data_IF_400938858672
#
_entry.id   IF_400938858672
#
_cell.length_a   1.000
_cell.length_b   1.000
_cell.length_c   1.000
_cell.angle_alpha   90.00
_cell.angle_beta   90.00
_cell.angle_gamma   90.00
#
_symmetry.space_group_name_H-M   'P 1'
#
loop_
_entity.id
_entity.type
_entity.pdbx_description
1 polymer ?
#
# COMPACT_ATOMS: atom_id res chain seq x y z
N UNK A 1 -29.08 -9.69 12.49
CA UNK A 1 -29.92 -9.81 11.50
C UNK A 1 -28.91 -9.72 10.53
N UNK A 2 -28.80 -10.66 10.32
CA UNK A 2 -27.65 -11.13 8.81
C UNK A 2 -28.34 -10.50 7.78
N UNK A 3 -27.99 -9.32 7.00
CA UNK A 3 -28.02 -9.05 5.59
C UNK A 3 -27.42 -10.37 5.01
N UNK A 4 -28.67 -10.15 4.14
CA UNK A 4 -28.29 -11.14 3.05
C UNK A 4 -28.03 -10.59 1.81
N UNK A 5 -26.61 -10.82 1.41
CA UNK A 5 -26.24 -10.00 0.04
C UNK A 5 -26.92 -9.20 -1.23
N UNK A 6 -27.71 -10.26 -1.23
CA UNK A 6 -29.29 -10.23 -2.51
C UNK A 6 -30.34 -9.33 -1.91
N UNK A 7 -30.25 -8.88 -0.78
CA UNK A 7 -31.38 -7.75 -0.82
C UNK A 7 -31.01 -6.52 -0.62
N UNK A 8 -29.57 -5.82 -0.72
CA UNK A 8 -29.40 -4.43 -0.32
C UNK A 8 -28.78 -4.10 -2.74
N UNK A 9 -28.75 -5.23 -3.27
CA UNK A 9 -28.70 -4.71 -5.01
C UNK A 9 -30.29 -4.99 -5.99
N UNK A 10 -31.24 -5.31 -4.77
CA UNK A 10 -32.83 -5.22 -5.66
C UNK A 10 -33.37 -4.03 -6.93
N UNK A 11 -32.61 -2.67 -6.79
CA UNK A 11 -32.83 -2.02 -7.46
C UNK A 11 -31.98 -1.70 -8.91
N UNK A 12 -30.90 -2.53 -9.12
CA UNK A 12 -29.94 -2.52 -9.48
C UNK A 12 -29.56 -3.79 -10.70
N UNK A 13 -29.91 -4.32 -10.78
CA UNK A 13 -29.78 -5.79 -11.67
C UNK A 13 -28.57 -6.71 -11.33
N UNK A 14 -27.47 -5.81 -10.63
CA UNK A 14 -26.24 -6.46 -10.34
C UNK A 14 -26.59 -8.00 -9.78
N UNK A 15 -25.89 -8.94 -10.48
CA UNK A 15 -26.10 -10.59 -9.40
C UNK A 15 -24.51 -10.51 -8.96
N UNK A 16 -23.77 -10.74 -7.46
CA UNK A 16 -23.01 -11.05 -7.39
C UNK A 16 -22.47 -12.01 -8.16
N UNK A 17 -21.31 -12.82 -8.77
CA UNK A 17 -21.21 -14.23 -8.63
C UNK A 17 -20.75 -14.98 -7.46
N UNK A 18 -21.21 -16.52 -7.86
CA UNK A 18 -21.42 -17.16 -7.21
C UNK A 18 -20.04 -17.49 -5.95
N UNK A 19 -19.98 -18.01 -4.90
CA UNK A 19 -18.52 -17.86 -3.99
C UNK A 19 -17.81 -16.62 -4.09
N UNK A 20 -18.89 -14.84 -4.04
CA UNK A 20 -18.05 -13.92 -3.98
C UNK A 20 -18.40 -13.43 -2.30
N UNK A 21 -16.92 -13.34 -1.95
CA UNK A 21 -16.52 -13.38 -0.71
C UNK A 21 -16.75 -11.52 0.43
N UNK A 22 -17.29 -11.28 1.04
CA UNK A 22 -17.38 -10.36 1.69
C UNK A 22 -16.64 -10.15 2.42
N UNK A 23 -15.91 -8.78 3.35
CA UNK A 23 -14.75 -8.66 3.73
C UNK A 23 -14.57 -7.33 4.78
N UNK A 24 -13.53 -6.88 5.24
CA UNK A 24 -13.22 -5.89 5.39
C UNK A 24 -11.24 -5.82 5.79
N UNK A 25 -10.71 -4.72 5.88
CA UNK A 25 -9.81 -4.39 5.68
C UNK A 25 -8.88 -3.61 6.71
N UNK A 26 -8.01 -3.66 7.37
CA UNK A 26 -7.09 -2.56 8.37
C UNK A 26 -5.97 -2.55 7.83
N UNK A 27 -4.91 -1.28 8.77
CA UNK A 27 -3.62 -1.57 8.73
C UNK A 27 -3.13 -1.64 10.06
N UNK A 28 -1.75 -2.54 10.60
CA UNK A 28 -1.35 -2.45 11.41
C UNK A 28 -0.92 -0.87 12.30
N UNK A 29 -0.27 -0.12 11.91
CA UNK A 29 -0.44 1.54 11.96
C UNK A 29 -1.31 1.45 12.58
N UNK A 30 -2.71 1.74 11.98
CA UNK A 30 -3.70 2.60 12.08
C UNK A 30 -4.63 1.81 13.19
N UNK A 31 -4.81 0.31 13.93
CA UNK A 31 -5.74 0.61 14.55
C UNK A 31 -4.56 -0.11 15.92
N UNK A 32 -3.17 -1.17 15.51
CA UNK A 32 -2.91 -2.12 16.43
C UNK A 32 -2.81 -1.12 17.96
N UNK A 33 -2.27 -0.25 18.05
CA UNK A 33 -1.34 0.48 19.28
C UNK A 33 0.10 -0.43 19.43
N UNK A 34 -0.34 -0.38 21.20
CA UNK A 34 0.43 -0.89 21.70
C UNK A 34 2.34 -0.65 21.05
N UNK A 35 2.44 0.63 20.52
CA UNK A 35 3.65 0.95 19.42
C UNK A 35 5.17 1.05 20.30
N UNK A 36 4.95 0.30 21.55
CA UNK A 36 6.49 0.53 22.25
C UNK A 36 6.45 -0.99 23.28
N UNK A 37 5.45 -1.65 23.08
CA UNK A 37 5.42 -2.87 23.90
C UNK A 37 5.88 -4.35 23.00
N UNK A 38 6.47 -5.38 24.03
CA UNK A 38 6.72 -6.80 23.32
C UNK A 38 7.92 -6.63 22.20
N UNK A 39 8.67 -5.79 22.65
CA UNK A 39 9.72 -5.61 21.81
C UNK A 39 10.03 -4.86 20.44
N UNK A 40 8.16 -4.54 20.16
CA UNK A 40 8.00 -3.22 18.81
C UNK A 40 9.06 -2.46 18.91
N UNK A 41 9.69 -2.69 17.63
CA UNK A 41 10.56 -1.38 17.57
C UNK A 41 10.08 0.09 16.36
N UNK A 42 10.18 1.80 16.37
CA UNK A 42 9.90 2.24 15.83
C UNK A 42 9.28 1.72 14.46
N UNK A 43 8.26 2.35 13.28
CA UNK A 43 8.13 2.66 12.40
C UNK A 43 8.45 4.14 11.54
N UNK A 44 8.88 3.98 10.32
CA UNK A 44 8.89 5.48 9.83
C UNK A 44 7.18 6.38 10.18
N UNK A 45 6.36 5.45 10.26
CA UNK A 45 5.06 6.34 10.30
C UNK A 45 4.95 6.70 11.91
N UNK A 46 5.61 5.95 12.92
CA UNK A 46 6.12 6.39 14.60
C UNK A 46 6.68 7.71 14.45
N UNK A 47 7.93 7.57 13.63
CA UNK A 47 8.85 8.96 13.66
C UNK A 47 7.95 10.34 12.98
N UNK A 48 7.54 9.92 12.26
CA UNK A 48 6.71 10.83 11.02
C UNK A 48 5.13 11.44 12.22
N UNK A 49 5.12 10.64 12.33
CA UNK A 49 3.67 11.60 13.18
C UNK A 49 4.05 12.18 14.13
N UNK A 50 4.87 11.96 15.26
CA UNK A 50 5.74 12.24 16.07
C UNK A 50 6.72 13.74 15.62
N UNK A 51 6.77 14.00 14.34
CA UNK A 51 7.56 15.22 14.02
C UNK A 51 6.67 16.27 13.84
N UNK A 52 6.49 17.20 14.82
CA UNK A 52 6.25 18.95 14.48
C UNK A 52 5.19 19.04 13.36
N UNK A 53 4.11 18.96 13.34
CA UNK A 53 3.72 20.07 11.75
C UNK A 53 3.42 18.68 10.63
N UNK A 54 3.50 17.42 10.81
CA UNK A 54 3.36 16.78 10.04
C UNK A 54 2.02 15.33 9.70
N UNK A 55 1.30 15.27 11.00
CA UNK A 55 0.22 15.20 11.29
C UNK A 55 -1.25 16.40 11.71
N UNK A 56 -1.98 15.74 11.55
CA UNK A 56 -3.29 17.21 11.89
C UNK A 56 -3.54 16.27 13.50
N UNK A 57 -3.29 17.95 14.55
CA UNK A 57 -3.84 17.97 15.63
C UNK A 57 -2.59 16.84 16.96
N UNK A 58 -1.27 16.64 15.54
CA UNK A 58 -0.04 15.69 16.16
C UNK A 58 -0.68 14.31 16.61
N UNK A 59 -1.17 14.15 16.00
CA UNK A 59 -2.30 12.19 16.26
C UNK A 59 -1.20 11.25 15.82
N UNK A 60 -1.04 10.23 16.66
CA UNK A 60 -0.09 9.33 16.72
C UNK A 60 -0.95 8.20 16.80
N UNK A 61 0.06 6.85 16.44
CA UNK A 61 -0.35 5.62 16.07
C UNK A 61 -0.33 4.58 17.50
N UNK A 62 0.34 5.45 18.64
CA UNK A 62 0.83 4.49 19.76
C UNK A 62 0.26 4.03 20.68
N UNK A 63 -1.63 4.30 20.69
CA UNK A 63 -2.69 3.97 20.94
C UNK A 63 -3.86 3.18 20.30
N UNK A 64 -3.85 3.98 18.90
CA UNK A 64 -4.93 4.02 17.63
C UNK A 64 -6.12 2.93 18.53
N UNK A 65 -6.77 2.38 17.84
CA UNK A 65 -8.19 1.18 18.33
C UNK A 65 -7.64 0.52 19.15
N UNK A 66 -6.47 0.32 20.04
CA UNK A 66 -5.85 -0.77 20.72
C UNK A 66 -6.09 -1.78 20.41
N UNK A 67 -6.11 -2.28 19.02
CA UNK A 67 -6.56 -4.21 18.66
C UNK A 67 -5.70 -4.84 19.22
N UNK A 68 -3.77 -4.26 19.40
CA UNK A 68 -3.43 -5.20 20.10
C UNK A 68 -3.84 -5.73 21.52
N UNK A 69 -4.22 -5.38 22.05
CA UNK A 69 -4.98 -6.02 23.56
C UNK A 69 -6.39 -6.28 23.32
N UNK A 70 -7.14 -5.82 22.43
CA UNK A 70 -8.55 -5.61 22.08
C UNK A 70 -9.07 -7.19 20.94
N UNK A 71 -7.83 -7.81 20.14
CA UNK A 71 -7.88 -8.59 19.28
C UNK A 71 -9.16 -9.53 19.61
N UNK A 72 -9.58 -10.39 21.18
CA UNK A 72 -10.85 -11.37 21.09
C UNK A 72 -12.01 -10.28 20.45
N UNK A 73 -12.06 -9.45 21.50
CA UNK A 73 -13.36 -8.58 21.18
C UNK A 73 -13.73 -7.86 19.57
N UNK A 74 -12.44 -7.77 18.91
CA UNK A 74 -12.55 -7.41 17.53
C UNK A 74 -12.90 -8.29 16.74
N UNK A 75 -12.12 -10.00 17.19
CA UNK A 75 -12.86 -10.91 16.23
C UNK A 75 -14.12 -11.57 16.38
N UNK A 76 -14.89 -10.91 17.73
CA UNK A 76 -16.69 -11.65 18.15
C UNK A 76 -16.80 -10.72 17.22
N UNK A 77 -16.61 -9.19 17.24
CA UNK A 77 -17.20 -8.19 16.24
C UNK A 77 -17.48 -8.73 14.70
N UNK A 78 -16.22 -9.60 13.74
CA UNK A 78 -15.87 -9.63 12.67
C UNK A 78 -16.76 -10.75 12.46
N UNK A 79 -17.19 -11.82 13.10
CA UNK A 79 -17.99 -12.77 13.58
C UNK A 79 -19.49 -12.57 13.22
N UNK A 80 -19.45 -11.57 14.44
CA UNK A 80 -21.13 -10.59 14.45
C UNK A 80 -21.73 -9.91 13.03
N UNK A 81 -20.71 -9.46 12.73
CA UNK A 81 -20.79 -8.70 11.39
C UNK A 81 -20.96 -9.45 10.20
N UNK A 82 -21.08 -11.11 10.60
CA UNK A 82 -20.51 -12.05 9.30
C UNK A 82 -19.69 -11.88 8.13
N UNK A 83 -18.93 -11.33 8.47
CA UNK A 83 -17.29 -11.32 7.86
C UNK A 83 -16.98 -12.57 7.23
N UNK A 84 -16.48 -12.71 6.02
CA UNK A 84 -16.05 -14.19 5.53
C UNK A 84 -14.51 -14.07 5.11
N UNK A 85 -14.20 -12.67 4.95
CA UNK A 85 -12.19 -12.64 4.93
C UNK A 85 -12.37 -11.27 5.83
N UNK A 86 -11.01 -11.54 6.07
CA UNK A 86 -10.73 -9.86 7.09
C UNK A 86 -8.80 -10.19 6.41
N UNK A 87 -8.63 -8.94 5.99
CA UNK A 87 -7.48 -8.38 5.35
C UNK A 87 -6.74 -7.83 6.47
N UNK A 88 -6.21 -7.75 7.23
CA UNK A 88 -4.78 -7.23 7.89
C UNK A 88 -3.55 -6.96 7.73
N UNK A 89 -2.60 -6.39 8.12
CA UNK A 89 -1.29 -6.16 7.76
C UNK A 89 -0.30 -6.66 8.94
N UNK A 90 0.48 -6.94 8.67
CA UNK A 90 2.02 -7.27 10.01
C UNK A 90 2.75 -6.20 10.23
N UNK A 91 3.01 -6.05 11.15
CA UNK A 91 3.94 -4.74 11.57
C UNK A 91 5.55 -5.54 11.63
N UNK A 92 5.86 -4.97 10.73
CA UNK A 92 7.41 -5.52 10.49
C UNK A 92 8.46 -5.49 11.56
N UNK A 93 8.10 -4.01 11.60
CA UNK A 93 9.53 -3.43 13.08
C UNK A 93 8.62 -4.46 14.84
N UNK A 94 7.42 -5.00 14.31
CA UNK A 94 6.94 -5.97 15.69
C UNK A 94 8.02 -7.28 15.65
N UNK A 95 8.27 -7.69 14.29
CA UNK A 95 8.78 -9.35 13.97
C UNK A 95 10.14 -9.18 13.88
N UNK A 96 11.08 -7.76 13.33
CA UNK A 96 11.98 -7.88 12.78
C UNK A 96 12.42 -6.55 13.49
N UNK A 97 12.65 -6.53 14.90
CA UNK A 97 12.77 -5.05 15.69
C UNK A 97 14.26 -4.39 15.16
N UNK A 98 15.43 -4.58 15.15
CA UNK A 98 16.56 -4.39 14.43
C UNK A 98 17.31 -5.27 13.44
N UNK A 99 18.51 -4.23 13.15
CA UNK A 99 19.51 -4.46 12.02
C UNK A 99 20.38 -5.55 12.06
N UNK A 100 20.59 -6.71 13.53
CA UNK A 100 20.84 -8.00 13.46
C UNK A 100 20.03 -8.55 12.90
N UNK A 101 18.82 -8.72 12.66
CA UNK A 101 17.94 -9.37 12.15
C UNK A 101 17.57 -10.14 13.24
N UNK A 102 17.22 -10.26 14.63
CA UNK A 102 16.81 -10.82 15.57
C UNK A 102 15.45 -11.19 15.17
N UNK A 103 14.98 -12.37 14.97
CA UNK A 103 13.24 -12.50 15.62
C UNK A 103 12.77 -11.86 16.25
N UNK A 104 11.45 -11.32 16.70
CA UNK A 104 10.80 -11.17 17.84
C UNK A 104 9.49 -12.22 18.24
N UNK A 105 9.52 -13.52 18.93
CA UNK A 105 8.62 -14.36 18.94
C UNK A 105 7.41 -13.79 19.74
N UNK A 106 7.28 -12.58 20.13
CA UNK A 106 6.12 -12.03 20.99
C UNK A 106 5.28 -11.88 19.65
N UNK A 107 5.97 -10.64 18.76
CA UNK A 107 4.99 -10.16 17.53
C UNK A 107 4.66 -11.57 16.74
N UNK A 108 5.27 -12.81 16.77
CA UNK A 108 4.99 -13.90 15.60
C UNK A 108 3.44 -13.94 16.65
N UNK A 109 3.80 -14.25 18.13
CA UNK A 109 2.83 -15.07 18.60
C UNK A 109 1.57 -14.09 18.38
N UNK A 110 1.82 -12.84 18.32
CA UNK A 110 0.70 -11.66 18.46
C UNK A 110 -0.22 -11.98 16.75
N UNK A 111 0.41 -12.35 16.14
CA UNK A 111 0.12 -12.71 14.30
C UNK A 111 -0.66 -13.96 14.41
N UNK A 112 0.13 -14.86 15.36
CA UNK A 112 -0.56 -16.28 15.08
C UNK A 112 -1.87 -16.56 15.89
N UNK A 113 -1.91 -15.50 16.99
CA UNK A 113 -3.60 -15.71 17.84
C UNK A 113 -4.54 -15.11 17.08
N UNK A 114 -4.51 -13.91 16.31
CA UNK A 114 -4.63 -13.56 15.00
C UNK A 114 -5.14 -14.47 14.21
N UNK A 115 -4.61 -14.78 13.27
CA UNK A 115 -4.93 -16.18 12.98
C UNK A 115 -5.56 -17.11 13.40
N UNK A 116 -5.31 -17.67 14.51
CA UNK A 116 -6.12 -18.62 14.69
C UNK A 116 -7.74 -18.27 15.19
N UNK A 117 -7.64 -17.39 15.58
CA UNK A 117 -9.05 -16.38 15.82
C UNK A 117 -10.09 -16.29 15.20
N UNK A 118 -9.69 -16.04 13.79
CA UNK A 118 -10.41 -15.97 12.48
C UNK A 118 -10.66 -17.69 11.86
N UNK A 119 -9.72 -18.37 11.86
CA UNK A 119 -9.67 -19.21 11.63
C UNK A 119 -11.01 -20.32 12.56
N UNK A 120 -10.89 -19.93 13.95
CA UNK A 120 -11.99 -20.40 14.53
C UNK A 120 -13.18 -20.09 14.50
N UNK A 121 -13.49 -18.81 13.68
CA UNK A 121 -14.94 -18.30 13.39
C UNK A 121 -15.18 -18.41 11.86
N UNK A 122 -14.35 -19.03 10.96
CA UNK A 122 -15.10 -19.42 9.78
C UNK A 122 -14.62 -18.14 8.73
N UNK A 123 -13.44 -17.18 9.27
CA UNK A 123 -13.19 -15.89 8.36
C UNK A 123 -11.86 -16.20 7.95
N UNK A 124 -11.14 -16.08 6.91
CA UNK A 124 -10.42 -16.17 5.78
C UNK A 124 -9.33 -15.41 6.06
N UNK A 125 -8.04 -15.62 6.55
CA UNK A 125 -7.19 -14.61 7.03
C UNK A 125 -6.22 -13.96 5.59
N UNK A 126 -6.72 -12.75 5.04
CA UNK A 126 -5.58 -12.63 4.08
C UNK A 126 -4.73 -11.34 4.95
N UNK A 127 -3.11 -11.98 5.00
CA UNK A 127 -1.86 -10.89 5.29
C UNK A 127 -1.47 -10.37 4.07
N UNK A 128 -0.90 -9.01 5.06
CA UNK A 128 -0.26 -7.90 4.00
C UNK A 128 0.83 -7.54 4.25
N UNK A 129 2.07 -8.07 3.96
CA UNK A 129 3.40 -7.78 4.91
C UNK A 129 4.00 -6.18 5.20
N UNK A 130 3.58 -5.87 3.84
CA UNK A 130 3.99 -3.86 3.86
C UNK A 130 2.76 -3.07 3.60
N UNK A 131 1.98 -2.41 4.45
CA UNK A 131 1.47 -1.42 4.74
C UNK A 131 1.91 -0.01 5.20
N UNK A 132 2.90 0.15 4.59
CA UNK A 132 3.86 1.59 4.72
C UNK A 132 4.67 1.86 6.02
N UNK A 133 4.94 1.16 7.00
CA UNK A 133 4.79 0.81 8.25
C UNK A 133 6.78 0.29 7.94
N UNK A 134 7.32 0.64 7.26
CA UNK A 134 8.97 0.32 7.46
C UNK A 134 10.11 0.68 8.99
N UNK A 135 10.59 -0.18 9.10
CA UNK A 135 11.28 -0.18 10.43
C UNK A 135 12.11 1.00 10.21
N UNK A 136 12.20 1.96 11.56
CA UNK A 136 13.20 3.23 11.22
C UNK A 136 14.51 3.08 11.22
N UNK A 137 15.16 1.90 11.76
CA UNK A 137 16.38 1.18 11.35
C UNK A 137 16.53 0.87 9.55
N UNK A 138 15.80 0.73 8.86
CA UNK A 138 16.10 0.40 7.54
C UNK A 138 15.82 1.32 6.95
N UNK A 139 14.61 2.56 7.74
CA UNK A 139 14.62 4.11 6.84
C UNK A 139 16.57 4.49 7.28
N UNK A 140 16.61 4.69 8.45
CA UNK A 140 17.95 5.15 8.42
C UNK A 140 19.23 4.63 7.62
N UNK A 141 19.57 3.65 7.17
CA UNK A 141 19.89 2.87 6.39
C UNK A 141 19.74 3.43 5.10
N UNK A 142 18.74 3.86 4.34
CA UNK A 142 18.61 4.27 3.31
C UNK A 142 17.42 3.92 2.74
N UNK A 143 16.08 3.29 3.30
CA UNK A 143 14.94 3.15 2.87
C UNK A 143 14.65 2.24 2.04
N UNK A 144 13.64 2.77 1.30
CA UNK A 144 13.05 1.96 -0.40
C UNK A 144 14.29 2.31 -1.36
N UNK A 145 15.07 3.22 -0.91
CA UNK A 145 15.94 3.87 -1.77
C UNK A 145 17.26 3.04 -1.95
N UNK A 146 17.34 2.37 -0.87
CA UNK A 146 18.63 1.28 -0.86
C UNK A 146 17.87 -0.30 -1.25
N UNK A 147 18.79 -0.66 -2.05
CA UNK A 147 18.62 -1.99 -2.50
C UNK A 147 18.12 -3.04 -1.55
N UNK A 148 19.43 -3.08 -0.30
CA UNK A 148 19.34 -3.86 0.96
C UNK A 148 17.75 -3.99 1.66
N UNK A 149 17.01 -3.04 1.48
CA UNK A 149 16.04 -3.29 2.19
C UNK A 149 15.14 -3.99 1.32
N UNK A 150 15.19 -4.15 -0.06
CA UNK A 150 14.51 -5.57 -0.71
C UNK A 150 15.31 -6.95 -0.12
N UNK A 151 16.27 -7.37 0.27
CA UNK A 151 16.76 -8.49 0.91
C UNK A 151 16.80 -8.72 2.21
N UNK A 152 16.29 -7.56 2.92
CA UNK A 152 15.59 -7.31 4.40
C UNK A 152 14.18 -7.71 4.68
N UNK A 153 13.19 -7.49 2.91
CA UNK A 153 11.96 -7.55 3.04
C UNK A 153 12.22 -9.25 2.54
N UNK A 154 12.43 -9.95 1.42
CA UNK A 154 12.60 -11.05 1.23
C UNK A 154 12.82 -11.77 2.78
N UNK A 155 13.85 -11.60 3.06
CA UNK A 155 13.94 -12.30 4.42
C UNK A 155 12.59 -12.51 6.08
N UNK A 156 12.44 -10.91 5.82
CA UNK A 156 11.16 -10.85 6.59
C UNK A 156 9.39 -12.23 6.46
N UNK A 157 9.85 -11.68 4.98
CA UNK A 157 8.71 -12.54 4.22
C UNK A 157 8.41 -13.96 4.06
N UNK A 158 9.98 -14.70 4.13
CA UNK A 158 10.52 -15.61 4.52
C UNK A 158 9.84 -16.31 6.08
N UNK A 159 10.53 -15.53 7.44
CA UNK A 159 9.62 -15.66 8.33
C UNK A 159 8.75 -15.55 8.30
N UNK A 160 8.16 -15.16 8.02
CA UNK A 160 6.26 -14.92 8.22
C UNK A 160 5.69 -16.30 7.26
N UNK A 161 5.90 -16.48 6.11
CA UNK A 161 5.90 -17.51 5.56
C UNK A 161 5.64 -19.06 6.48
N UNK A 162 7.28 -18.81 7.19
CA UNK A 162 7.39 -20.27 7.87
C UNK A 162 6.48 -20.26 8.87
N UNK A 163 5.93 -19.19 9.70
CA UNK A 163 5.34 -18.96 10.69
C UNK A 163 3.96 -19.02 10.65
N UNK A 164 3.25 -18.56 9.32
CA UNK A 164 1.58 -19.04 9.16
C UNK A 164 1.60 -19.32 7.97
N UNK A 165 2.56 -19.61 7.19
CA UNK A 165 1.91 -20.07 5.36
C UNK A 165 1.45 -21.53 5.82
N UNK A 166 1.03 -22.21 6.66
CA UNK A 166 0.21 -22.95 6.99
C UNK A 166 -1.15 -22.63 6.89
N UNK A 167 -1.90 -21.63 7.66
CA UNK A 167 -3.05 -21.09 7.40
C UNK A 167 -3.70 -19.70 7.24
N UNK A 168 -2.94 -18.91 6.55
CA UNK A 168 -2.84 -18.09 6.08
C UNK A 168 -3.57 -17.98 4.69
N UNK A 169 -4.77 -18.00 3.94
CA UNK A 169 -5.21 -17.83 2.89
C UNK A 169 -4.77 -17.48 1.50
N UNK A 170 -4.62 -15.93 1.87
CA UNK A 170 -3.91 -14.97 1.21
C UNK A 170 -2.69 -14.28 1.39
N UNK A 171 -1.77 -14.76 1.12
CA UNK A 171 -1.01 -13.48 1.16
C UNK A 171 -0.55 -12.32 0.18
N UNK A 172 -0.55 -10.84 0.62
CA UNK A 172 -0.37 -9.49 -0.01
C UNK A 172 0.74 -9.01 -0.04
N UNK A 173 1.70 -9.48 -0.35
CA UNK A 173 3.07 -8.62 -0.42
C UNK A 173 3.02 -6.96 0.10
N UNK A 174 2.66 -6.16 -0.75
CA UNK A 174 2.47 -5.01 -0.54
C UNK A 174 1.18 -4.39 -0.71
N UNK A 175 0.52 -3.35 -0.23
CA UNK A 175 -0.37 -2.57 -0.01
C UNK A 175 0.09 -0.93 -0.40
N UNK A 176 -0.42 -0.82 -2.04
CA UNK A 176 -0.22 0.46 -3.07
C UNK A 176 0.84 0.97 -2.69
N UNK A 177 1.93 0.46 -3.13
CA UNK A 177 3.66 0.73 -2.99
C UNK A 177 3.91 1.94 -3.95
N UNK A 178 2.89 2.55 -4.56
CA UNK A 178 2.63 4.02 -5.37
C UNK A 178 2.75 5.01 -4.27
N UNK A 179 1.80 5.25 -2.89
CA UNK A 179 1.62 6.13 -1.78
C UNK A 179 3.13 5.89 -1.33
N UNK A 180 3.94 5.03 -1.31
CA UNK A 180 4.71 4.54 -0.35
C UNK A 180 6.14 5.18 -0.93
N UNK A 181 6.46 5.12 -2.06
CA UNK A 181 6.81 5.87 -3.38
C UNK A 181 7.31 7.18 -3.61
N UNK A 182 5.91 7.79 -4.35
CA UNK A 182 5.99 9.03 -4.17
C UNK A 182 5.36 9.72 -2.98
N UNK A 183 4.23 9.34 -2.47
CA UNK A 183 4.29 10.28 -1.29
C UNK A 183 5.16 10.09 -0.44
N UNK A 184 5.50 9.09 0.31
CA UNK A 184 7.03 9.20 0.62
C UNK A 184 8.53 9.62 0.48
N UNK A 185 8.50 9.32 -0.84
CA UNK A 185 9.66 9.78 -1.15
C UNK A 185 9.94 10.56 -1.96
N UNK A 186 9.23 11.15 -2.67
CA UNK A 186 8.90 12.13 -3.77
C UNK A 186 8.23 13.33 -3.23
N UNK A 187 6.77 13.32 -2.41
CA UNK A 187 6.23 14.26 -2.13
C UNK A 187 6.48 14.64 -0.60
N UNK A 188 6.95 13.81 0.18
CA UNK A 188 7.10 14.18 1.42
C UNK A 188 5.52 14.23 2.23
N UNK A 189 4.71 14.19 1.68
CA UNK A 189 3.33 13.94 2.66
C UNK A 189 3.19 13.04 3.54
N UNK A 190 3.60 11.91 3.21
CA UNK A 190 3.48 10.64 4.29
C UNK A 190 4.98 10.51 4.42
N UNK A 191 4.61 9.53 5.42
CA UNK A 191 6.15 9.02 6.07
C UNK A 191 7.12 7.98 4.65
N UNK A 192 8.26 7.91 5.10
CA UNK A 192 9.20 8.62 5.76
C UNK A 192 9.75 10.26 5.73
N UNK A 193 8.64 11.07 4.58
CA UNK A 193 8.80 12.49 4.21
C UNK A 193 10.12 13.07 3.17
N UNK A 194 10.20 12.66 2.33
CA UNK A 194 11.53 12.93 1.80
C UNK A 194 10.84 13.46 0.67
N UNK A 195 11.37 14.76 0.41
CA UNK A 195 11.56 15.88 -0.82
C UNK A 195 12.12 15.27 -1.95
N UNK A 196 12.23 13.98 -2.39
CA UNK A 196 13.22 13.69 -3.54
C UNK A 196 12.94 12.99 -4.68
N UNK A 197 12.63 13.30 -6.10
CA UNK A 197 12.19 12.91 -7.14
C UNK A 197 12.93 11.67 -7.93
N UNK A 198 13.92 11.75 -8.04
CA UNK A 198 15.00 10.64 -8.49
C UNK A 198 14.98 9.39 -7.02
N UNK A 199 14.57 9.52 -5.80
CA UNK A 199 14.12 8.54 -4.80
C UNK A 199 13.18 7.80 -4.72
N UNK A 200 12.11 8.67 -5.28
CA UNK A 200 10.80 8.37 -5.31
C UNK A 200 10.93 6.66 -6.44
N UNK A 201 11.22 7.06 -7.55
CA UNK A 201 11.56 6.39 -8.67
C UNK A 201 12.67 5.44 -8.45
N UNK A 202 13.35 5.45 -7.66
CA UNK A 202 14.43 4.44 -7.16
C UNK A 202 13.35 3.58 -6.55
N UNK A 203 12.44 3.91 -5.24
CA UNK A 203 12.02 3.43 -4.29
C UNK A 203 10.85 2.64 -5.40
N UNK A 204 10.10 3.36 -6.19
CA UNK A 204 9.61 2.34 -6.98
C UNK A 204 9.55 0.92 -7.56
N UNK A 205 11.07 1.24 -7.95
CA UNK A 205 12.02 0.01 -8.58
C UNK A 205 12.18 -1.48 -6.93
N UNK A 206 12.84 -0.54 -6.60
CA UNK A 206 12.61 -1.65 -4.87
C UNK A 206 11.79 -2.20 -4.96
N UNK A 207 10.52 -1.77 -4.74
CA UNK A 207 9.36 -2.41 -4.17
C UNK A 207 9.04 -2.95 -5.13
N UNK A 208 9.23 -2.85 -5.75
CA UNK A 208 8.81 -4.00 -7.34
C UNK A 208 9.55 -5.47 -7.13
N UNK A 209 10.58 -5.06 -6.82
CA UNK A 209 12.13 -6.14 -6.51
C UNK A 209 11.40 -6.91 -5.73
N UNK A 210 10.94 -5.75 -4.20
CA UNK A 210 10.79 -6.90 -2.96
C UNK A 210 9.23 -7.40 -3.17
N UNK A 211 7.95 -6.85 -3.36
CA UNK A 211 7.55 -7.81 -4.26
C UNK A 211 7.27 -9.44 -5.07
N UNK A 212 8.28 -9.13 -6.22
CA UNK A 212 8.81 -10.24 -6.75
C UNK A 212 9.74 -11.39 -6.05
N UNK A 213 10.70 -10.95 -4.80
CA UNK A 213 11.31 -11.51 -3.69
C UNK A 213 10.60 -12.28 -2.66
N UNK A 214 9.40 -11.32 -2.45
CA UNK A 214 8.71 -11.98 -1.42
C UNK A 214 7.57 -12.98 -1.67
N UNK A 215 7.38 -12.85 -2.94
CA UNK A 215 6.93 -14.14 -3.73
C UNK A 215 7.50 -15.54 -3.56
N UNK A 216 8.76 -15.23 -4.17
CA UNK A 216 9.78 -16.30 -4.09
C UNK A 216 9.74 -17.01 -2.66
N UNK A 217 10.00 -15.95 -1.94
CA UNK A 217 10.22 -16.36 -0.09
C UNK A 217 8.84 -16.99 0.42
N UNK A 218 7.84 -16.36 0.10
CA UNK A 218 6.49 -17.19 0.53
C UNK A 218 6.39 -18.33 0.10
N UNK A 219 6.30 -18.66 -1.05
CA UNK A 219 6.75 -20.05 -1.88
C UNK A 219 7.74 -20.89 -1.74
N UNK A 220 8.62 -20.65 -0.87
CA UNK A 220 9.35 -21.81 -0.45
C UNK A 220 9.52 -22.06 1.13
N UNK A 221 8.61 -21.22 1.76
CA UNK A 221 8.68 -21.03 3.46
C UNK A 221 7.17 -21.85 3.73
N UNK A 222 6.18 -21.64 2.68
CA UNK A 222 4.99 -21.48 3.47
C UNK A 222 4.16 -23.56 2.84
N UNK A 223 3.77 -24.06 3.91
CA UNK A 223 3.14 -25.66 3.90
C UNK A 223 2.05 -25.71 3.21
N UNK A 224 1.25 -24.58 3.63
CA UNK A 224 -0.09 -24.59 2.78
C UNK A 224 -0.01 -24.45 1.66
N UNK A 225 -1.48 -24.02 0.86
CA UNK A 225 -2.00 -23.60 -0.45
C UNK A 225 -2.00 -22.09 -0.67
N UNK A 226 -1.60 -21.35 -0.13
CA UNK A 226 -2.26 -19.70 0.04
C UNK A 226 -2.23 -19.54 -1.27
N UNK A 227 -3.18 -18.31 -1.85
CA UNK A 227 -3.10 -17.29 -2.73
C UNK A 227 -1.94 -16.69 -2.43
N UNK A 228 -1.46 -15.89 -3.33
CA UNK A 228 -0.15 -15.00 -3.77
C UNK A 228 -0.88 -13.41 -4.20
N UNK A 229 -0.90 -12.75 -3.74
CA UNK A 229 -1.17 -11.55 -3.96
C UNK A 229 -0.12 -9.91 -4.24
N UNK A 230 -0.82 -9.03 -4.71
CA UNK A 230 -0.08 -7.67 -4.14
C UNK A 230 -1.58 -6.63 -4.31
N UNK A 231 -1.65 -5.75 -4.06
CA UNK A 231 -2.57 -4.89 -3.83
C UNK A 231 -2.14 -3.33 -4.45
N UNK A 232 -2.62 -3.00 -5.76
CA UNK A 232 -2.48 -1.71 -6.31
C UNK A 232 -3.35 -0.49 -6.19
N UNK A 233 -2.93 0.61 -5.54
CA UNK A 233 -3.84 1.82 -6.07
C UNK A 233 -4.22 2.26 -7.52
N UNK A 234 -5.56 1.99 -8.18
CA UNK A 234 -5.46 2.60 -9.39
C UNK A 234 -5.75 4.03 -9.64
N UNK A 235 -5.49 4.73 -10.50
CA UNK A 235 -5.98 6.09 -10.94
C UNK A 235 -6.17 6.37 -12.31
N UNK A 236 -7.77 6.03 -12.20
CA UNK A 236 -8.76 6.58 -13.35
C UNK A 236 -8.90 8.00 -13.59
N UNK A 237 -7.96 7.90 -15.05
CA UNK A 237 -8.07 9.12 -15.44
C UNK A 237 -8.71 9.35 -16.40
N UNK A 238 -9.30 11.17 -16.47
CA UNK A 238 -10.00 12.01 -17.21
C UNK A 238 -9.21 12.84 -17.95
N UNK A 239 -9.25 12.98 -19.56
CA UNK A 239 -8.54 13.93 -20.01
C UNK A 239 -9.72 15.30 -20.03
N UNK A 240 -8.57 16.58 -20.20
CA UNK A 240 -9.83 17.42 -20.88
C UNK A 240 -8.81 18.31 -21.35
N UNK A 241 -9.28 18.80 -22.63
CA UNK A 241 -8.45 20.36 -23.22
C UNK A 241 -7.78 19.43 -24.44
N UNK A 242 -7.17 20.28 -25.22
CA UNK A 242 -6.27 19.64 -25.85
C UNK A 242 -5.20 19.41 -25.33
N UNK A 243 -4.36 18.14 -25.89
CA UNK A 243 -3.13 16.95 -25.28
C UNK A 243 -3.93 16.91 -24.23
N UNK A 244 -4.78 16.16 -24.03
CA UNK A 244 -5.74 15.44 -22.55
C UNK A 244 -4.96 14.07 -22.82
N UNK A 245 -5.01 13.11 -24.09
CA UNK A 245 -3.81 11.49 -24.06
C UNK A 245 -2.76 12.04 -23.39
N UNK A 246 -2.17 12.79 -23.99
CA UNK A 246 -0.79 13.02 -23.60
C UNK A 246 -0.44 12.55 -22.18
N UNK A 247 -1.37 13.88 -21.19
CA UNK A 247 -1.49 14.24 -19.93
C UNK A 247 -2.15 12.44 -19.26
N UNK A 248 -3.17 12.13 -19.58
CA UNK A 248 -3.63 10.89 -19.31
C UNK A 248 -1.96 9.95 -19.63
N UNK A 249 -1.78 9.72 -20.37
CA UNK A 249 -0.18 8.71 -20.62
C UNK A 249 0.79 8.75 -19.66
N UNK A 250 1.16 10.18 -19.57
CA UNK A 250 1.82 10.61 -18.90
C UNK A 250 1.84 10.25 -17.17
N UNK A 251 0.64 10.24 -16.47
CA UNK A 251 0.04 10.02 -15.30
C UNK A 251 -0.30 8.71 -15.13
N UNK A 252 -0.54 7.65 -15.73
CA UNK A 252 -1.03 6.66 -16.28
C UNK A 252 0.57 5.99 -16.09
N UNK A 253 1.48 6.26 -16.81
CA UNK A 253 2.71 5.67 -17.22
C UNK A 253 3.19 5.35 -15.05
N UNK A 254 2.93 7.00 -14.67
CA UNK A 254 3.58 6.60 -13.57
C UNK A 254 2.64 6.30 -12.29
N UNK A 255 1.53 6.47 -12.17
CA UNK A 255 0.40 5.90 -11.70
C UNK A 255 0.17 4.34 -10.96
N UNK A 256 -0.22 4.09 -12.54
CA UNK A 256 -0.55 2.51 -12.79
C UNK A 256 0.09 1.75 -13.36
N UNK A 257 1.37 1.95 -14.39
CA UNK A 257 1.92 1.35 -15.35
C UNK A 257 3.60 0.91 -14.77
N UNK A 258 3.88 1.87 -13.67
CA UNK A 258 5.37 1.79 -13.22
C UNK A 258 5.13 0.83 -12.17
N UNK A 259 4.26 0.13 -11.49
CA UNK A 259 3.75 -1.50 -11.10
C UNK A 259 3.11 -2.34 -11.89
N UNK A 260 2.30 -1.95 -12.58
CA UNK A 260 1.56 -2.93 -13.12
C UNK A 260 2.32 -3.88 -14.39
N UNK A 261 3.02 -3.19 -15.12
CA UNK A 261 4.19 -3.55 -16.09
C UNK A 261 4.75 -4.32 -15.44
N UNK A 262 6.25 -4.42 -14.70
CA UNK A 262 7.29 -5.34 -14.51
C UNK A 262 6.47 -5.79 -13.31
N UNK A 263 5.51 -5.98 -13.08
CA UNK A 263 5.12 -7.00 -11.91
C UNK A 263 4.43 -8.22 -12.73
N UNK A 264 3.56 -7.94 -13.52
CA UNK A 264 3.06 -8.62 -14.62
C UNK A 264 2.92 -8.69 -16.05
N UNK A 265 4.05 -8.05 -16.52
CA UNK A 265 4.56 -8.04 -17.96
C UNK A 265 5.67 -8.24 -18.24
N UNK A 266 6.69 -7.79 -16.62
CA UNK A 266 8.55 -8.29 -17.20
C UNK A 266 8.79 -7.25 -17.60
N UNK A 267 8.57 -6.00 -17.44
CA UNK A 267 9.32 -5.05 -18.28
C UNK A 267 8.95 -3.58 -17.56
N UNK A 268 9.29 -2.90 -17.53
CA UNK A 268 8.86 -1.32 -17.55
C UNK A 268 8.47 -0.55 -18.87
N UNK A 269 7.65 0.28 -18.89
CA UNK A 269 7.28 0.66 -20.36
C UNK A 269 8.13 1.87 -20.74
N UNK A 270 8.34 1.91 -22.03
CA UNK A 270 9.71 2.53 -22.90
C UNK A 270 9.41 3.90 -22.50
N UNK A 271 7.97 4.71 -22.53
CA UNK A 271 7.54 6.01 -22.09
C UNK A 271 7.74 6.63 -21.09
N UNK A 272 7.60 5.51 -19.99
CA UNK A 272 8.13 5.97 -18.21
C UNK A 272 9.38 6.14 -18.44
N UNK A 273 10.04 5.59 -18.59
CA UNK A 273 11.72 5.33 -18.76
C UNK A 273 12.15 6.97 -19.52
N UNK A 274 11.39 6.74 -20.80
CA UNK A 274 11.49 8.59 -21.81
C UNK A 274 10.92 9.64 -20.69
N UNK A 275 9.76 9.80 -19.98
CA UNK A 275 9.50 11.06 -19.74
C UNK A 275 9.96 11.16 -18.31
N UNK A 276 10.77 10.58 -17.40
CA UNK A 276 11.33 10.28 -16.25
C UNK A 276 13.11 10.49 -16.66
N UNK A 277 13.71 10.30 -17.86
CA UNK A 277 14.64 10.43 -17.94
C UNK A 277 16.09 11.95 -17.75
N UNK A 278 15.05 12.72 -17.34
CA UNK A 278 15.68 13.85 -16.54
C UNK A 278 15.99 14.03 -15.14
N UNK A 279 15.54 13.11 -14.76
CA UNK A 279 15.08 13.34 -13.19
C UNK A 279 16.31 11.82 -13.16
N UNK A 280 16.47 10.68 -13.41
CA UNK A 280 16.99 9.46 -13.10
C UNK A 280 17.63 8.50 -14.39
N UNK A 281 18.54 8.22 -14.52
CA UNK A 281 19.16 7.35 -15.41
C UNK A 281 18.48 5.64 -15.71
N UNK A 282 17.40 5.15 -14.59
CA UNK A 282 17.60 4.04 -13.93
C UNK A 282 18.30 3.13 -13.49
N UNK A 283 19.54 3.75 -13.82
CA UNK A 283 21.08 2.39 -13.18
C UNK A 283 20.83 1.62 -12.06
N UNK A 284 19.75 2.12 -10.94
CA UNK A 284 19.29 0.61 -10.08
C UNK A 284 18.88 -0.44 -10.57
N UNK A 285 17.97 -0.34 -11.72
CA UNK A 285 17.94 -1.09 -12.12
C UNK A 285 18.58 -2.62 -12.80
N UNK A 286 18.83 -3.48 -12.41
CA UNK A 286 20.07 -4.46 -12.67
C UNK A 286 19.66 -5.67 -13.69
N UNK A 287 20.29 -5.88 -14.02
CA UNK A 287 20.42 -7.04 -15.31
C UNK A 287 19.45 -8.59 -14.36
N UNK A 288 18.20 -8.82 -14.87
CA UNK A 288 17.67 -10.30 -14.11
C UNK A 288 16.57 -9.33 -13.36
N UNK A 289 16.37 -8.25 -12.42
CA UNK A 289 15.49 -7.80 -11.76
C UNK A 289 14.07 -7.70 -12.55
N UNK A 290 13.78 -7.34 -13.52
CA UNK A 290 12.30 -7.64 -13.50
C UNK A 290 12.07 -9.01 -14.02
N UNK A 291 12.61 -10.52 -13.97
CA UNK A 291 12.50 -11.43 -14.15
C UNK A 291 12.21 -11.90 -12.71
N UNK A 292 12.89 -11.41 -11.66
CA UNK A 292 12.28 -11.48 -10.49
C UNK A 292 10.89 -10.96 -10.10
N UNK A 293 10.60 -9.88 -10.97
CA UNK A 293 9.88 -8.92 -10.05
C UNK A 293 8.19 -9.60 -10.99
N UNK A 294 8.57 -9.86 -11.51
CA UNK A 294 7.04 -10.82 -12.40
C UNK A 294 7.24 -12.09 -12.35
N UNK A 295 6.57 -12.25 -10.94
CA UNK A 295 6.29 -13.82 -10.51
C UNK A 295 4.92 -13.67 -10.33
N UNK A 296 4.25 -15.00 -10.75
CA UNK A 296 2.66 -15.49 -10.80
C UNK A 296 2.08 -15.14 -9.18
N UNK A 297 1.28 -14.35 -9.31
CA UNK A 297 0.18 -14.09 -8.82
C UNK A 297 -1.47 -14.37 -8.89
N UNK A 298 -1.78 -14.96 -7.85
CA UNK A 298 -3.25 -15.36 -8.05
C UNK A 298 -4.55 -14.68 -7.74
N UNK A 299 -4.10 -13.67 -7.15
CA UNK A 299 -5.09 -12.37 -6.76
C UNK A 299 -4.52 -11.20 -7.00
N UNK A 300 -5.23 -10.24 -7.80
CA UNK A 300 -4.82 -8.67 -7.95
C UNK A 300 -5.79 -8.26 -7.15
N UNK A 301 -5.35 -7.46 -5.73
CA UNK A 301 -6.36 -6.69 -5.01
C UNK A 301 -5.71 -5.11 -6.12
N UNK A 302 -7.43 -4.50 -5.60
CA UNK A 302 -7.57 -2.96 -6.40
C UNK A 302 -7.48 -2.25 -5.13
N UNK A 303 -7.81 -1.55 -4.85
CA UNK A 303 -7.47 -0.03 -4.39
C UNK A 303 -8.22 1.00 -5.22
N UNK A 304 -9.65 1.41 -5.47
CA UNK A 304 -10.12 2.78 -6.33
C UNK A 304 -10.74 3.37 -5.42
N UNK A 305 -9.98 4.60 -5.49
CA UNK A 305 -11.18 5.56 -4.17
C UNK A 305 -11.39 6.57 -4.86
N UNK A 306 -11.19 7.52 -6.17
CA UNK A 306 -11.89 8.45 -7.06
C UNK A 306 -11.13 8.47 -8.62
N UNK A 307 -11.73 9.46 -9.47
CA UNK A 307 -11.21 9.32 -11.07
C UNK A 307 -11.09 11.01 -10.81
N UNK A 308 -9.29 10.82 -11.56
CA UNK A 308 -8.63 12.38 -11.24
C UNK A 308 -9.04 12.86 -12.83
N UNK A 309 -9.10 13.95 -12.62
CA UNK A 309 -9.13 15.03 -14.28
C UNK A 309 -7.74 15.22 -14.73
N UNK A 310 -7.01 15.34 -15.46
CA UNK A 310 -5.80 15.46 -15.83
C UNK A 310 -5.78 16.33 -17.49
N UNK A 311 -4.75 17.71 -17.71
CA UNK A 311 -4.63 18.17 -19.23
C UNK A 311 -3.28 18.37 -18.82
N UNK A 312 -2.63 18.95 -20.18
CA UNK A 312 -1.78 19.58 -20.32
C UNK A 312 -1.44 20.99 -20.17
N UNK A 313 -0.60 21.25 -19.03
CA UNK A 313 -0.19 22.78 -19.00
C UNK A 313 0.17 23.71 -19.80
N UNK A 314 -0.63 24.79 -19.60
CA UNK A 314 -0.16 26.05 -20.91
C UNK A 314 1.76 26.41 -20.82
N UNK A 315 1.40 25.83 -19.42
CA UNK A 315 3.24 26.78 -18.80
C UNK A 315 3.04 28.09 -18.63
N UNK A 316 1.65 29.15 -18.88
CA UNK A 316 1.47 30.41 -18.33
C UNK A 316 0.65 30.58 -17.57
N UNK A 317 -0.38 30.02 -17.20
CA UNK A 317 -1.62 30.13 -16.18
C UNK A 317 -1.03 29.45 -14.89
N UNK A 318 -1.90 30.17 -13.69
CA UNK A 318 -1.63 29.72 -12.70
C UNK A 318 -2.14 27.98 -12.73
N UNK A 319 -1.15 27.08 -12.06
CA UNK A 319 -1.46 26.00 -12.43
C UNK A 319 -1.89 25.83 -10.39
N UNK A 320 -3.03 24.99 -11.08
CA UNK A 320 -3.89 24.53 -9.80
C UNK A 320 -2.87 23.82 -8.60
N UNK A 321 -3.05 23.82 -7.73
CA UNK A 321 -2.06 23.28 -6.51
C UNK A 321 -3.08 21.93 -6.05
N UNK A 322 -3.19 21.24 -7.16
CA UNK A 322 -4.03 19.83 -7.09
C UNK A 322 -3.17 18.77 -7.87
N UNK A 323 -2.27 17.65 -6.66
CA UNK A 323 -1.56 16.67 -7.73
C UNK A 323 -2.95 15.72 -7.80
N UNK A 324 -3.78 15.48 -7.89
CA UNK A 324 -4.72 14.35 -7.65
C UNK A 324 -4.82 13.59 -6.49
N UNK A 325 -4.71 13.72 -5.62
CA UNK A 325 -4.23 13.49 -4.17
C UNK A 325 -4.53 14.27 -3.52
N UNK A 326 -6.04 14.01 -2.57
CA UNK A 326 -6.27 14.97 -1.38
C UNK A 326 -5.73 14.81 -0.28
N UNK A 327 -4.76 16.09 0.89
CA UNK A 327 -4.32 16.03 1.90
C UNK A 327 -2.62 16.11 1.31
N UNK A 328 -2.11 16.13 0.24
CA UNK A 328 -1.08 16.45 -0.10
C UNK A 328 -0.72 17.81 -0.21
N UNK A 329 -0.03 18.10 0.30
CA UNK A 329 1.54 19.65 0.63
C UNK A 329 1.97 20.14 -0.28
N UNK A 330 1.73 20.33 -1.40
CA UNK A 330 2.31 20.87 -2.28
C UNK A 330 3.63 20.41 -3.04
N UNK A 331 3.96 18.74 -3.28
CA UNK A 331 5.24 18.39 -3.71
C UNK A 331 5.21 17.83 -4.68
N UNK A 332 6.39 17.15 -5.23
CA UNK A 332 6.84 16.54 -7.02
C UNK A 332 6.07 14.79 -6.72
N UNK A 333 4.71 14.75 -6.78
CA UNK A 333 4.12 13.63 -6.45
C UNK A 333 4.55 12.85 -8.10
N UNK A 334 4.81 13.49 -9.12
CA UNK A 334 4.79 12.63 -10.81
C UNK A 334 6.21 13.56 -11.13
N UNK A 335 7.02 13.02 -11.20
CA UNK A 335 8.61 13.13 -11.56
C UNK A 335 8.53 12.89 -13.22
N UNK A 336 8.82 14.39 -13.60
CA UNK A 336 9.26 14.13 -15.01
C UNK A 336 7.81 14.73 -15.80
N UNK A 337 6.79 14.45 -15.10
CA UNK A 337 5.34 15.13 -15.33
C UNK A 337 4.72 16.43 -14.90
N UNK A 338 5.58 17.01 -13.71
CA UNK A 338 4.95 17.98 -13.12
C UNK A 338 4.82 19.05 -13.79
N UNK A 339 5.98 19.74 -14.18
CA UNK A 339 6.28 20.62 -15.38
C UNK A 339 4.89 21.18 -16.23
N UNK A 340 4.65 19.15 -16.64
CA UNK A 340 3.77 19.54 -17.95
C UNK A 340 2.41 19.35 -17.76
N UNK A 341 1.39 18.38 -16.76
CA UNK A 341 0.34 18.29 -16.54
C UNK A 341 0.10 18.95 -14.54
N UNK A 342 -1.14 19.44 -15.36
CA UNK A 342 -1.97 19.74 -14.17
C UNK A 342 -3.27 18.76 -13.77
N UNK A 343 -3.47 18.78 -13.10
CA UNK A 343 -4.89 18.33 -11.93
C UNK A 343 -6.05 19.13 -12.15
N UNK A 344 -6.49 18.83 -12.46
CA UNK A 344 -7.97 19.87 -12.64
C UNK A 344 -9.02 19.46 -11.64
N UNK A 345 -9.40 20.43 -10.49
CA UNK A 345 -11.01 20.15 -9.53
C UNK A 345 -11.57 19.84 -10.66
N UNK A 346 -12.64 18.59 -10.65
CA UNK A 346 -14.27 18.76 -10.95
C UNK A 346 -14.87 19.37 -10.02
N UNK A 347 -15.80 19.94 -9.84
CA UNK A 347 -16.83 20.21 -8.57
C UNK A 347 -17.93 19.15 -8.84
N UNK A 348 -18.05 18.06 -7.90
CA UNK A 348 -18.88 16.88 -7.39
C UNK A 348 -18.33 15.98 -8.25
N UNK A 349 -18.47 15.13 -7.18
CA UNK A 349 -18.35 13.63 -7.10
C UNK A 349 -17.42 12.69 -7.20
N UNK A 350 -16.49 12.59 -5.46
CA UNK A 350 -15.90 12.17 -5.28
C UNK A 350 -16.91 11.11 -4.90
N UNK A 351 -16.77 9.31 -5.09
CA UNK A 351 -17.20 8.44 -4.68
C UNK A 351 -17.78 8.66 -2.38
N UNK A 352 -16.78 8.96 -2.26
CA UNK A 352 -16.57 9.48 -0.48
C UNK A 352 -17.36 10.33 -0.16
N UNK A 353 -17.68 11.53 -1.08
CA UNK A 353 -18.92 12.17 -0.78
C UNK A 353 -20.09 11.76 -0.82
N UNK A 354 -20.12 10.82 -1.80
CA UNK A 354 -21.60 10.01 -2.09
C UNK A 354 -21.90 9.30 -0.55
N UNK A 355 -21.06 8.56 -0.25
CA UNK A 355 -21.22 7.37 0.61
C UNK A 355 -21.24 8.01 2.21
N UNK A 356 -20.55 9.36 2.65
CA UNK A 356 -20.66 9.80 3.79
C UNK A 356 -20.88 11.25 4.24
N UNK A 357 -22.31 11.61 4.49
CA UNK A 357 -22.70 12.63 4.95
C UNK A 357 -21.87 13.54 6.19
N UNK A 358 -20.98 12.50 6.57
CA UNK A 358 -20.16 13.30 8.18
C UNK A 358 -19.05 14.10 7.31
N UNK A 359 -18.66 15.30 7.55
CA UNK A 359 -17.80 16.06 7.71
C UNK A 359 -16.44 15.43 7.51
N UNK A 360 -15.32 16.19 6.56
CA UNK A 360 -14.05 15.74 6.96
C UNK A 360 -12.87 16.16 7.67
N UNK A 361 -13.37 16.36 9.52
CA UNK A 361 -13.47 16.86 10.53
C UNK A 361 -12.81 15.70 11.31
N UNK A 362 -12.44 14.55 10.83
CA UNK A 362 -12.49 13.39 11.93
C UNK A 362 -11.75 12.29 11.22
N UNK A 363 -10.45 12.38 10.97
CA UNK A 363 -9.77 11.67 10.87
C UNK A 363 -8.38 11.70 10.88
#
# INVERSE_FOLDING_TARGET
>A
MTLSPADDYRGSGLVLPEGFTFGSATASYQIEGAAAEDGRTPSIWDTFSKTPGKVWNGDTGDVACDHYHRVDEDLDLMSDLGLQAYRFSIAWPRIVPAADGAVNQAGIDFYSRLVDGLLERGIKPVATLYHWDLPQYLEDAGGWTSRSTTDAFERYASIMGAALGDRVHTWTTLNEPWCSAYLGYGQGGHAPGRHEPASALASVHHLNLAHGRAVQALRATSTGDPDYSVTLNFHVLRGVGDGADEAMRRIDALANRAFTHPMLRGEYPPDLLEDTASVTDWSFVHDGDLATVNQPIDVLGVNYYSTATVRLWDGVSEKQQNDGHKGTAGGTAWPGSDQLVEFVEQPGLSLIHISEPTRPERI
#
